data_IF_857674020260
#
_entry.id   IF_857674020260
#
_cell.length_a   1.000
_cell.length_b   1.000
_cell.length_c   1.000
_cell.angle_alpha   90.00
_cell.angle_beta   90.00
_cell.angle_gamma   90.00
#
_symmetry.space_group_name_H-M   'P 1'
#
loop_
_entity.id
_entity.type
_entity.pdbx_description
1 polymer ?
#
# COMPACT_ATOMS: atom_id res chain seq x y z
N UNK A 1 -13.45 -48.55 -23.58
CA UNK A 1 -13.33 -46.95 -23.35
C UNK A 1 -13.21 -46.28 -22.09
N UNK A 2 -11.79 -46.07 -22.28
CA UNK A 2 -10.98 -45.46 -21.27
C UNK A 2 -11.73 -44.07 -21.03
N UNK A 3 -11.69 -43.91 -19.68
CA UNK A 3 -12.19 -42.77 -19.04
C UNK A 3 -11.13 -41.66 -18.99
N UNK A 4 -11.82 -40.56 -19.99
CA UNK A 4 -10.70 -39.21 -20.39
C UNK A 4 -10.95 -38.60 -18.69
N UNK A 5 -9.45 -38.62 -18.42
CA UNK A 5 -9.32 -37.67 -17.31
C UNK A 5 -8.71 -36.16 -17.83
N UNK A 6 -9.79 -35.95 -17.46
CA UNK A 6 -9.86 -34.33 -17.24
C UNK A 6 -7.97 -33.94 -16.70
N UNK A 7 -7.61 -33.28 -17.75
CA UNK A 7 -5.90 -32.93 -17.20
C UNK A 7 -5.92 -31.78 -16.01
N UNK A 8 -6.07 -32.01 -14.84
CA UNK A 8 -6.23 -31.28 -13.69
C UNK A 8 -5.18 -30.31 -14.03
N UNK A 9 -5.64 -28.99 -13.73
CA UNK A 9 -4.81 -28.11 -14.45
C UNK A 9 -3.66 -28.13 -13.29
N UNK A 10 -2.50 -28.10 -14.06
CA UNK A 10 -0.95 -28.26 -12.91
C UNK A 10 -0.36 -26.93 -12.27
N UNK A 11 -0.39 -27.05 -11.10
CA UNK A 11 -0.28 -25.38 -10.39
C UNK A 11 1.06 -25.21 -10.39
N UNK A 12 1.76 -24.81 -10.41
CA UNK A 12 3.17 -24.02 -10.13
C UNK A 12 3.23 -23.01 -9.26
N UNK A 13 4.04 -22.62 -8.48
CA UNK A 13 4.87 -22.21 -7.19
C UNK A 13 5.47 -20.96 -8.38
N UNK A 14 5.05 -19.63 -8.26
CA UNK A 14 5.31 -18.35 -9.03
C UNK A 14 6.02 -17.20 -7.57
N UNK A 15 6.55 -16.97 -7.98
CA UNK A 15 6.97 -15.12 -7.30
C UNK A 15 6.10 -14.29 -8.07
N UNK A 16 5.50 -13.71 -7.53
CA UNK A 16 4.51 -12.98 -7.34
C UNK A 16 4.75 -11.25 -7.04
N UNK A 17 5.21 -11.90 -5.85
CA UNK A 17 5.35 -10.40 -4.44
C UNK A 17 7.11 -10.08 -4.45
N UNK A 18 7.43 -9.26 -5.77
CA UNK A 18 9.04 -8.92 -4.90
C UNK A 18 9.20 -8.49 -3.51
N UNK A 19 10.85 -8.13 -3.44
CA UNK A 19 11.25 -8.07 -2.19
C UNK A 19 11.23 -6.71 -2.07
N UNK A 20 11.15 -5.56 -2.85
CA UNK A 20 10.51 -4.11 -2.82
C UNK A 20 9.59 -4.04 -2.03
N UNK A 21 8.30 -5.10 -2.65
CA UNK A 21 6.54 -4.79 -2.23
C UNK A 21 6.63 -4.98 -0.97
N UNK A 22 7.38 -6.15 -0.94
CA UNK A 22 7.18 -6.89 0.46
C UNK A 22 7.78 -6.02 1.76
N UNK A 23 9.05 -5.58 1.31
CA UNK A 23 9.33 -4.56 2.54
C UNK A 23 8.75 -3.24 2.80
N UNK A 24 8.40 -2.78 1.61
CA UNK A 24 7.10 -1.81 1.63
C UNK A 24 6.22 -2.18 2.53
N UNK A 25 5.69 -2.74 2.25
CA UNK A 25 4.16 -3.53 2.86
C UNK A 25 4.73 -3.55 4.37
N UNK A 26 5.55 -4.40 4.67
CA UNK A 26 5.77 -4.65 6.46
C UNK A 26 5.83 -3.51 7.02
N UNK A 27 7.24 -2.67 6.18
CA UNK A 27 7.51 -1.45 6.88
C UNK A 27 6.46 -0.51 7.09
N UNK A 28 5.51 -0.27 6.31
CA UNK A 28 4.31 0.59 6.20
C UNK A 28 3.78 0.14 7.48
N UNK A 29 3.26 -1.14 7.90
CA UNK A 29 2.58 -1.58 8.85
C UNK A 29 3.07 -1.47 10.36
N UNK A 30 4.29 -1.45 10.36
CA UNK A 30 4.98 -0.91 11.64
C UNK A 30 4.97 0.54 12.15
N UNK A 31 5.39 1.20 10.54
CA UNK A 31 5.63 2.61 10.83
C UNK A 31 4.27 3.26 11.18
N UNK A 32 3.04 3.08 10.58
CA UNK A 32 2.06 3.13 10.88
C UNK A 32 1.32 2.97 12.83
N UNK A 33 1.75 1.79 12.84
CA UNK A 33 1.90 1.20 14.21
C UNK A 33 2.50 2.53 15.47
N UNK A 34 4.05 2.33 14.84
CA UNK A 34 4.69 3.37 16.00
C UNK A 34 4.17 4.62 15.70
N UNK A 35 3.59 5.09 14.76
CA UNK A 35 2.98 7.03 14.03
C UNK A 35 2.05 6.51 15.39
N UNK A 36 0.82 5.77 15.51
CA UNK A 36 0.12 5.99 16.34
C UNK A 36 0.33 6.22 17.64
N UNK A 37 1.19 4.79 18.00
CA UNK A 37 1.97 4.67 19.57
C UNK A 37 2.31 6.37 20.10
N UNK A 38 3.33 6.67 19.18
CA UNK A 38 4.18 7.79 19.80
C UNK A 38 3.13 9.12 19.83
N UNK A 39 1.95 8.99 18.77
CA UNK A 39 0.87 10.55 18.89
C UNK A 39 0.15 10.05 20.53
N UNK A 40 -0.12 9.17 20.59
CA UNK A 40 -0.81 8.34 21.78
C UNK A 40 -0.19 8.38 22.93
N UNK A 41 1.45 8.39 22.56
CA UNK A 41 1.95 9.08 24.06
C UNK A 41 2.82 9.71 24.43
N UNK A 42 2.02 11.26 23.37
CA UNK A 42 2.65 12.38 23.62
C UNK A 42 3.72 12.77 22.81
N UNK A 43 4.52 11.64 22.28
CA UNK A 43 5.81 11.86 21.77
C UNK A 43 6.02 12.33 20.64
N UNK A 44 5.67 13.61 20.33
CA UNK A 44 5.54 14.62 18.78
C UNK A 44 6.66 14.47 18.06
N UNK A 45 7.56 14.41 18.57
CA UNK A 45 9.00 14.43 18.03
C UNK A 45 9.37 13.39 17.14
N UNK A 46 9.28 12.30 18.11
CA UNK A 46 9.40 10.59 16.97
C UNK A 46 8.17 10.73 16.29
N UNK A 47 6.94 11.20 16.48
CA UNK A 47 5.34 11.17 15.61
C UNK A 47 5.78 11.58 14.09
N UNK A 48 6.65 12.77 14.08
CA UNK A 48 6.96 13.63 12.83
C UNK A 48 8.12 13.14 12.16
N UNK A 49 8.79 12.46 13.02
CA UNK A 49 9.94 11.61 12.11
C UNK A 49 9.65 10.02 11.50
N UNK A 50 8.59 9.41 12.05
CA UNK A 50 7.85 8.41 11.63
C UNK A 50 7.36 9.01 10.29
N UNK A 51 6.79 9.85 10.25
CA UNK A 51 6.16 10.19 9.14
C UNK A 51 6.77 10.98 8.19
N UNK A 52 7.58 11.50 8.47
CA UNK A 52 8.73 11.61 7.24
C UNK A 52 9.02 10.51 6.61
N UNK A 53 9.47 9.35 7.57
CA UNK A 53 9.67 8.27 6.97
C UNK A 53 9.04 6.94 6.40
N UNK A 54 7.77 7.49 6.69
CA UNK A 54 6.01 7.03 6.02
C UNK A 54 6.35 7.76 4.68
N UNK A 55 6.42 9.39 4.81
CA UNK A 55 5.76 9.94 3.31
C UNK A 55 7.62 9.12 2.02
N UNK A 56 8.77 9.26 2.61
CA UNK A 56 9.89 8.83 2.05
C UNK A 56 9.24 7.28 1.35
N UNK A 57 9.09 6.66 2.25
CA UNK A 57 8.40 5.22 1.69
C UNK A 57 7.33 5.15 0.73
N UNK A 58 6.12 6.08 1.42
CA UNK A 58 5.06 6.01 0.15
C UNK A 58 5.61 7.07 -1.69
N UNK A 59 6.60 7.69 -1.10
CA UNK A 59 6.95 8.23 -2.67
C UNK A 59 7.80 7.59 -3.09
N UNK A 60 8.42 6.60 -2.61
CA UNK A 60 9.01 5.07 -3.03
C UNK A 60 8.11 4.56 -3.69
N UNK A 61 7.31 3.68 -3.13
CA UNK A 61 5.78 3.13 -4.27
C UNK A 61 5.27 3.68 -4.55
N UNK A 62 4.94 4.71 -4.88
CA UNK A 62 4.65 5.46 -5.89
C UNK A 62 5.75 5.85 -7.12
N UNK A 63 7.07 5.83 -7.33
CA UNK A 63 8.16 5.41 -8.19
C UNK A 63 8.32 4.12 -8.65
N UNK A 64 7.36 3.10 -7.37
CA UNK A 64 7.90 1.25 -8.23
C UNK A 64 6.42 1.15 -8.38
N UNK A 65 5.36 1.62 -8.60
CA UNK A 65 4.17 1.89 -8.92
C UNK A 65 4.57 2.18 -10.35
N UNK A 66 5.23 2.77 -10.74
CA UNK A 66 5.47 3.06 -12.45
C UNK A 66 6.88 2.39 -12.55
N UNK A 67 7.97 1.89 -12.35
CA UNK A 67 9.71 1.70 -12.69
C UNK A 67 10.26 0.38 -11.91
N UNK A 68 8.90 -0.19 -10.77
CA UNK A 68 8.76 -1.79 -10.34
C UNK A 68 9.16 -3.20 -11.56
N UNK A 69 8.37 -4.13 -10.30
CA UNK A 69 8.32 -5.19 -10.75
C UNK A 69 6.85 -5.06 -11.43
N UNK A 70 6.57 -6.01 -12.58
CA UNK A 70 5.44 -6.04 -13.38
C UNK A 70 3.32 -6.05 -12.12
N UNK A 71 4.06 -6.76 -11.11
CA UNK A 71 2.94 -6.61 -10.02
C UNK A 71 2.56 -5.73 -9.42
N UNK A 72 3.83 -5.17 -9.57
CA UNK A 72 3.30 -3.84 -8.40
C UNK A 72 2.69 -2.76 -9.02
N UNK A 73 3.14 -2.91 -10.93
CA UNK A 73 2.73 -1.50 -11.07
C UNK A 73 1.59 -1.42 -11.97
N UNK A 74 1.04 -0.04 -11.28
CA UNK A 74 -0.26 0.28 -11.35
C UNK A 74 -1.13 0.02 -12.32
N UNK A 75 -0.30 0.07 -13.91
CA UNK A 75 -1.35 -0.19 -15.30
C UNK A 75 -1.56 -1.04 -15.33
N UNK A 76 -0.98 -2.22 -14.62
CA UNK A 76 -1.17 -3.88 -14.73
C UNK A 76 -2.22 -4.41 -13.68
N UNK A 77 -2.75 -3.49 -12.61
CA UNK A 77 -3.89 -4.13 -11.94
C UNK A 77 -5.18 -2.79 -11.68
N UNK A 78 -4.84 -1.62 -12.08
CA UNK A 78 -5.69 -0.73 -12.09
C UNK A 78 -6.54 -0.49 -13.61
N UNK A 79 -7.95 -1.27 -13.74
CA UNK A 79 -9.18 -1.63 -14.50
C UNK A 79 -9.91 -0.61 -14.60
N UNK A 80 -10.59 -0.10 -15.34
CA UNK A 80 -12.03 0.84 -14.46
C UNK A 80 -12.87 0.89 -13.99
N UNK A 81 -13.45 1.77 -12.78
CA UNK A 81 -14.19 0.90 -11.71
C UNK A 81 -15.36 0.43 -11.70
N UNK A 82 -15.78 0.74 -12.68
CA UNK A 82 -17.63 0.05 -13.25
C UNK A 82 -17.06 -1.80 -13.43
N UNK A 83 -15.66 -1.84 -14.15
CA UNK A 83 -15.24 -3.34 -14.13
C UNK A 83 -15.21 -3.77 -12.85
N UNK A 84 -14.10 -3.62 -11.93
CA UNK A 84 -14.03 -3.54 -10.89
C UNK A 84 -15.01 -4.35 -10.01
N UNK A 85 -15.95 -3.38 -10.40
CA UNK A 85 -17.55 -3.37 -8.89
C UNK A 85 -17.99 -5.07 -9.57
N UNK A 86 -18.45 -4.65 -10.92
CA UNK A 86 -19.14 -6.56 -11.90
C UNK A 86 -18.18 -7.33 -11.51
N UNK A 87 -16.57 -7.39 -11.83
CA UNK A 87 -16.11 -8.69 -11.08
C UNK A 87 -16.08 -9.15 -9.68
N UNK A 88 -16.53 -7.78 -8.79
CA UNK A 88 -16.57 -8.15 -7.30
C UNK A 88 -18.13 -8.82 -6.98
N UNK A 89 -19.04 -8.15 -7.44
CA UNK A 89 -19.76 -8.94 -7.96
C UNK A 89 -20.11 -10.40 -8.50
N UNK A 90 -19.59 -10.36 -9.50
CA UNK A 90 -19.32 -11.82 -10.03
C UNK A 90 -18.47 -12.83 -9.07
N UNK A 91 -17.47 -12.39 -8.27
CA UNK A 91 -16.62 -13.22 -7.80
C UNK A 91 -16.47 -13.60 -6.73
N UNK A 92 -18.48 -13.28 -5.42
CA UNK A 92 -18.90 -14.07 -4.68
C UNK A 92 -18.70 -15.95 -5.17
N UNK A 93 -18.20 -16.04 -6.14
CA UNK A 93 -18.14 -17.44 -6.59
C UNK A 93 -16.79 -17.75 -6.34
N UNK A 94 -16.54 -19.41 -6.00
CA UNK A 94 -15.20 -19.74 -5.31
C UNK A 94 -14.79 -19.83 -7.21
N UNK A 95 -14.06 -19.45 -7.76
CA UNK A 95 -13.14 -19.53 -8.65
C UNK A 95 -11.67 -20.08 -8.22
N UNK A 96 -10.76 -20.17 -9.32
CA UNK A 96 -9.45 -20.39 -8.76
C UNK A 96 -8.69 -18.63 -8.93
N UNK A 97 -7.49 -18.81 -8.36
CA UNK A 97 -6.96 -17.52 -8.11
C UNK A 97 -6.17 -17.36 -9.55
N UNK A 98 -6.26 -16.70 -10.68
CA UNK A 98 -5.86 -16.89 -11.75
C UNK A 98 -4.78 -15.18 -11.49
N UNK A 99 -4.74 -14.38 -10.63
CA UNK A 99 -4.21 -13.33 -10.94
C UNK A 99 -2.66 -13.58 -10.23
N UNK A 100 -1.81 -13.06 -11.14
CA UNK A 100 -0.36 -13.10 -10.99
C UNK A 100 -0.23 -11.70 -10.51
N UNK A 101 -1.01 -10.95 -9.70
CA UNK A 101 -0.65 -9.77 -8.81
C UNK A 101 -1.79 -9.37 -7.76
N UNK A 102 -2.50 -7.93 -8.11
CA UNK A 102 -3.51 -7.70 -7.21
C UNK A 102 -4.65 -8.12 -8.28
N UNK A 103 -6.08 -8.49 -7.55
CA UNK A 103 -7.48 -8.29 -8.22
C UNK A 103 -7.95 -6.95 -8.71
N UNK A 104 -8.48 -6.33 -9.54
CA UNK A 104 -9.00 -5.58 -9.83
C UNK A 104 -9.58 -4.95 -8.51
N UNK A 105 -10.28 -5.66 -7.33
CA UNK A 105 -10.70 -4.84 -6.17
C UNK A 105 -9.36 -4.54 -5.17
N UNK A 106 -8.94 -5.17 -5.16
CA UNK A 106 -7.35 -5.19 -4.65
C UNK A 106 -6.67 -4.40 -5.19
N UNK A 107 -6.75 -3.82 -6.54
CA UNK A 107 -6.04 -3.02 -7.11
C UNK A 107 -6.20 -1.50 -6.76
N UNK A 108 -7.74 -1.26 -6.17
CA UNK A 108 -8.47 -0.16 -5.85
C UNK A 108 -8.26 0.38 -4.42
N UNK A 109 -8.13 -1.02 -3.63
CA UNK A 109 -7.65 -0.88 -2.69
C UNK A 109 -6.31 -0.27 -1.62
N UNK A 110 -5.37 -0.77 -3.25
CA UNK A 110 -3.92 0.01 -2.49
C UNK A 110 -4.38 1.06 -2.87
N UNK A 111 -4.87 1.44 -4.17
CA UNK A 111 -4.54 3.49 -4.64
C UNK A 111 -5.71 4.30 -2.89
N UNK A 112 -6.57 3.54 -2.75
CA UNK A 112 -7.43 4.02 -1.52
C UNK A 112 -6.31 4.08 -0.54
N UNK A 113 -5.23 3.61 -0.13
CA UNK A 113 -4.83 3.12 1.07
C UNK A 113 -3.29 3.91 0.74
N UNK A 114 -3.00 4.08 -0.03
CA UNK A 114 -1.49 4.97 -0.84
C UNK A 114 -1.99 6.68 -0.47
N UNK A 115 -3.48 6.66 -1.37
CA UNK A 115 -3.91 8.40 -1.29
C UNK A 115 -3.85 8.68 -0.08
N UNK A 116 -4.96 7.33 1.13
CA UNK A 116 -5.11 8.62 2.19
C UNK A 116 -3.79 8.34 2.93
N UNK A 117 -2.60 7.33 3.06
CA UNK A 117 -1.48 7.41 3.94
C UNK A 117 -0.38 8.68 3.05
N UNK A 118 -0.61 8.94 1.99
CA UNK A 118 -0.09 10.14 1.02
C UNK A 118 -0.32 11.55 1.86
N UNK A 119 -1.65 11.46 1.46
CA UNK A 119 -2.49 12.70 2.50
C UNK A 119 -2.43 13.20 4.10
N UNK A 120 -2.39 11.67 4.76
CA UNK A 120 -2.24 11.84 6.19
C UNK A 120 -0.55 12.08 6.16
N UNK A 121 0.28 11.56 5.45
CA UNK A 121 1.71 12.02 5.20
C UNK A 121 1.96 13.61 5.39
N UNK A 122 1.51 13.89 4.26
CA UNK A 122 1.92 15.20 3.47
C UNK A 122 1.09 16.76 4.35
N UNK A 123 -0.46 16.08 5.03
CA UNK A 123 -0.51 17.08 6.28
C UNK A 123 -0.01 17.26 6.83
N UNK A 124 0.23 16.18 7.57
CA UNK A 124 1.47 16.29 8.74
C UNK A 124 2.57 17.39 9.26
N UNK A 125 3.31 17.32 7.48
CA UNK A 125 4.18 17.89 7.45
C UNK A 125 3.92 19.65 7.68
N UNK A 126 2.57 20.10 7.78
CA UNK A 126 1.67 21.47 7.97
C UNK A 126 0.85 21.62 9.22
N UNK A 127 1.37 20.60 10.10
CA UNK A 127 -0.12 20.64 11.57
C UNK A 127 0.74 21.31 12.47
N UNK A 128 -0.39 22.07 12.88
CA UNK A 128 0.20 23.60 14.11
C UNK A 128 -0.91 22.78 14.99
N UNK A 129 -0.32 22.99 16.48
CA UNK A 129 -1.21 22.38 17.48
C UNK A 129 -0.98 23.26 18.46
N UNK A 130 -0.88 24.46 18.63
CA UNK A 130 -0.81 26.01 19.15
C UNK A 130 -0.34 25.79 20.41
N UNK A 131 0.39 24.48 21.11
CA UNK A 131 1.03 24.53 22.23
C UNK A 131 2.36 23.87 22.25
N UNK A 132 3.14 23.34 21.45
CA UNK A 132 4.38 23.28 21.79
C UNK A 132 5.24 22.27 20.61
N UNK A 133 4.59 21.68 19.61
CA UNK A 133 4.98 21.24 18.39
C UNK A 133 4.01 21.63 16.69
N UNK A 134 5.10 21.77 16.29
CA UNK A 134 4.49 22.33 14.70
C UNK A 134 5.03 21.53 13.84
N UNK A 135 4.74 21.44 12.75
CA UNK A 135 5.03 20.29 11.69
C UNK A 135 6.04 21.50 10.74
N UNK A 136 7.00 20.47 10.31
CA UNK A 136 8.43 21.30 9.74
C UNK A 136 8.09 22.84 8.85
N UNK A 137 6.95 22.25 8.09
CA UNK A 137 6.27 23.51 7.37
C UNK A 137 5.15 24.52 7.97
N UNK A 138 4.69 24.81 9.18
CA UNK A 138 3.52 25.46 9.59
C UNK A 138 3.82 26.48 9.52
N UNK A 139 5.44 27.20 9.20
CA UNK A 139 5.25 28.78 9.60
C UNK A 139 5.59 29.06 8.25
N UNK A 140 5.74 28.50 7.25
CA UNK A 140 5.05 29.13 5.65
C UNK A 140 3.82 29.40 5.07
N UNK A 141 3.11 28.36 5.77
CA UNK A 141 1.03 29.42 5.56
C UNK A 141 0.81 30.02 6.88
N UNK A 142 0.09 30.58 6.06
CA UNK A 142 -1.03 31.41 7.37
C UNK A 142 -1.65 30.45 8.21
N UNK A 143 -1.74 30.61 9.30
CA UNK A 143 -2.30 29.76 10.50
C UNK A 143 -3.84 29.67 10.04
N UNK A 144 -4.90 29.99 9.79
CA UNK A 144 -5.80 29.76 8.99
C UNK A 144 -5.77 28.59 8.53
N UNK A 145 -4.85 28.35 7.66
CA UNK A 145 -4.72 27.17 6.45
C UNK A 145 -3.37 26.24 7.05
N UNK A 146 -3.27 26.61 7.99
CA UNK A 146 -2.22 25.31 8.76
C UNK A 146 -3.57 24.85 9.97
N UNK A 147 -4.35 25.26 10.39
CA UNK A 147 -5.36 24.79 11.46
C UNK A 147 -6.84 23.90 10.95
N UNK A 148 -6.82 24.64 9.26
CA UNK A 148 -7.30 23.83 8.39
C UNK A 148 -6.87 22.45 8.07
N UNK A 149 -5.47 22.32 7.54
CA UNK A 149 -4.79 21.60 7.67
C UNK A 149 -5.02 20.48 8.47
N UNK A 150 -4.80 20.69 9.75
CA UNK A 150 -4.75 20.07 10.95
C UNK A 150 -5.74 19.42 11.22
N UNK A 151 -6.79 20.13 11.07
CA UNK A 151 -8.44 19.69 10.99
C UNK A 151 -8.57 18.20 9.61
N UNK A 152 -7.83 18.52 8.34
CA UNK A 152 -7.79 17.70 7.67
C UNK A 152 -7.16 16.49 8.16
N UNK A 153 -5.72 16.69 8.79
CA UNK A 153 -5.20 15.60 8.96
C UNK A 153 -6.20 14.53 10.41
N UNK A 154 -6.69 14.96 10.88
CA UNK A 154 -7.12 14.71 11.62
C UNK A 154 -8.92 13.30 11.25
N UNK A 155 -9.28 14.11 10.23
CA UNK A 155 -9.94 13.91 9.03
C UNK A 155 -9.73 11.94 8.13
N UNK A 156 -8.56 12.24 7.70
CA UNK A 156 -8.06 11.61 7.15
C UNK A 156 -7.49 10.15 7.76
N UNK A 157 -6.92 10.17 9.51
CA UNK A 157 -6.97 9.66 10.30
C UNK A 157 -8.22 8.61 10.53
N UNK A 158 -9.10 9.06 10.45
CA UNK A 158 -10.49 7.90 10.92
C UNK A 158 -10.56 7.90 9.56
N UNK A 159 -10.40 8.18 8.43
CA UNK A 159 -10.76 7.50 7.14
C UNK A 159 -9.72 6.30 6.65
N UNK A 160 -8.44 6.40 6.76
CA UNK A 160 -7.65 5.64 7.43
C UNK A 160 -7.51 4.93 7.60
N UNK A 161 -8.17 4.64 9.14
CA UNK A 161 -8.58 3.37 10.37
C UNK A 161 -9.20 2.96 9.41
N UNK A 162 -10.70 3.44 9.33
CA UNK A 162 -11.54 2.57 8.17
C UNK A 162 -11.44 1.90 7.09
N UNK A 163 -10.45 2.84 6.29
CA UNK A 163 -10.04 1.91 4.95
C UNK A 163 -8.98 0.77 5.43
N UNK A 164 -8.72 0.90 6.48
CA UNK A 164 -7.54 0.05 7.02
C UNK A 164 -8.40 -1.46 7.63
N UNK A 165 -9.62 -0.88 8.33
CA UNK A 165 -10.44 -1.91 8.82
C UNK A 165 -11.38 -2.98 7.75
N UNK A 166 -11.36 -2.15 6.43
CA UNK A 166 -11.91 -3.00 5.63
C UNK A 166 -11.32 -3.89 4.32
N UNK A 167 -9.84 -3.22 4.28
CA UNK A 167 -8.76 -4.04 4.19
C UNK A 167 -8.42 -5.14 4.58
N UNK A 168 -8.64 -5.14 6.37
CA UNK A 168 -8.44 -6.35 7.06
C UNK A 168 -9.49 -7.27 6.61
N UNK A 169 -10.88 -6.98 6.76
CA UNK A 169 -12.24 -7.78 6.18
C UNK A 169 -12.04 -8.42 5.15
N UNK A 170 -11.78 -7.43 4.59
CA UNK A 170 -11.52 -8.21 2.98
C UNK A 170 -10.70 -9.16 2.84
N UNK A 171 -9.47 -9.53 3.45
CA UNK A 171 -8.44 -10.72 4.03
C UNK A 171 -8.91 -11.46 4.30
N UNK A 172 -9.56 -11.34 5.49
CA UNK A 172 -10.61 -12.44 6.40
C UNK A 172 -11.95 -13.04 5.26
N UNK A 173 -12.37 -12.44 4.51
CA UNK A 173 -13.41 -12.56 3.65
C UNK A 173 -12.75 -13.65 2.55
N UNK A 174 -11.83 -12.88 2.19
CA UNK A 174 -10.80 -14.51 1.32
C UNK A 174 -10.19 -14.79 1.74
N UNK A 175 -9.91 -15.82 2.86
CA UNK A 175 -9.20 -16.35 3.66
C UNK A 175 -10.36 -17.54 3.98
N UNK A 176 -11.44 -17.02 4.71
CA UNK A 176 -12.54 -17.55 4.94
C UNK A 176 -13.31 -18.43 3.83
N UNK A 177 -13.77 -17.38 3.01
CA UNK A 177 -14.68 -17.97 1.69
C UNK A 177 -13.91 -18.69 0.58
N UNK A 178 -12.87 -17.75 0.14
CA UNK A 178 -12.32 -18.40 -1.19
C UNK A 178 -11.36 -19.36 -0.50
N UNK A 179 -10.67 -19.74 0.27
CA UNK A 179 -9.72 -20.62 0.59
C UNK A 179 -7.82 -19.69 0.41
N UNK A 180 -8.07 -18.62 -0.36
CA UNK A 180 -7.05 -17.71 -0.89
C UNK A 180 -6.12 -17.53 0.30
N UNK A 181 -4.57 -17.93 0.07
CA UNK A 181 -3.49 -17.16 1.37
C UNK A 181 -2.79 -16.06 1.21
N UNK A 182 -3.77 -15.09 1.16
CA UNK A 182 -3.37 -14.05 1.04
C UNK A 182 -2.33 -13.33 1.47
N UNK A 183 -2.12 -13.46 2.93
CA UNK A 183 -1.10 -13.33 3.85
C UNK A 183 -0.03 -14.06 3.66
N UNK A 184 -0.22 -15.65 3.47
CA UNK A 184 1.42 -16.29 3.31
C UNK A 184 2.11 -16.00 1.86
N UNK A 185 1.00 -14.96 1.08
CA UNK A 185 1.86 -14.62 -0.29
C UNK A 185 2.47 -13.57 -0.26
N UNK A 186 1.94 -12.74 0.69
CA UNK A 186 2.86 -11.13 0.28
C UNK A 186 4.19 -11.35 1.73
N UNK A 187 3.57 -12.25 2.73
CA UNK A 187 5.11 -12.53 3.46
C UNK A 187 6.29 -13.58 2.56
N UNK A 188 5.70 -14.75 2.31
CA UNK A 188 6.53 -15.30 1.39
C UNK A 188 6.92 -14.91 -0.46
N UNK A 189 6.04 -14.00 -0.80
CA UNK A 189 6.28 -13.75 -2.31
C UNK A 189 5.36 -14.40 -3.43
N UNK A 190 5.41 -16.03 -2.86
CA UNK A 190 4.98 -16.92 -4.13
C UNK A 190 3.58 -17.46 -3.69
N UNK A 191 2.91 -17.31 -4.86
CA UNK A 191 1.50 -17.96 -4.91
C UNK A 191 1.77 -19.29 -5.74
N UNK A 192 0.50 -20.02 -5.70
CA UNK A 192 0.21 -21.17 -6.63
C UNK A 192 -0.74 -20.51 -7.40
N UNK A 193 -0.17 -21.02 -9.14
CA UNK A 193 -0.96 -20.33 -10.27
C UNK A 193 -0.54 -21.45 -10.83
N UNK A 194 -1.96 -21.59 -11.78
CA UNK A 194 -2.09 -22.58 -12.69
C UNK A 194 -0.91 -22.45 -13.73
N UNK A 195 -0.66 -23.36 -14.65
CA UNK A 195 0.89 -23.42 -15.29
C UNK A 195 0.58 -22.28 -16.28
N UNK A 196 -0.95 -22.37 -16.85
CA UNK A 196 -0.73 -21.47 -18.16
C UNK A 196 -0.63 -19.58 -17.76
N UNK A 197 -0.74 -19.23 -16.56
CA UNK A 197 -1.08 -17.84 -16.02
C UNK A 197 0.53 -17.74 -16.13
N UNK A 198 1.10 -16.68 -16.87
CA UNK A 198 2.26 -16.14 -16.85
C UNK A 198 2.72 -15.65 -15.82
N UNK A 199 4.22 -15.37 -15.51
CA UNK A 199 4.89 -15.23 -14.10
C UNK A 199 4.83 -13.50 -14.52
N UNK A 200 5.04 -12.79 -13.89
CA UNK A 200 5.12 -11.59 -13.68
C UNK A 200 6.94 -11.00 -13.81
N UNK A 201 6.93 -9.77 -14.53
CA UNK A 201 8.40 -9.97 -14.50
C UNK A 201 8.72 -8.64 -13.40
N UNK A 202 9.98 -9.33 -12.24
CA UNK A 202 10.69 -9.24 -11.76
C UNK A 202 11.83 -8.36 -12.08
N UNK A 203 11.80 -6.64 -11.04
CA UNK A 203 12.98 -5.44 -11.12
C UNK A 203 13.91 -5.99 -10.26
N UNK A 204 15.29 -5.57 -10.43
CA UNK A 204 16.43 -6.10 -9.97
C UNK A 204 16.55 -5.00 -8.51
N UNK A 205 17.27 -5.77 -7.34
CA UNK A 205 16.94 -4.80 -6.39
C UNK A 205 17.75 -3.41 -6.60
N UNK A 206 18.89 -3.12 -7.44
CA UNK A 206 19.31 -2.07 -7.20
C UNK A 206 18.56 -0.97 -7.94
N UNK A 207 17.69 -1.57 -8.77
CA UNK A 207 16.68 0.10 -9.15
C UNK A 207 15.84 0.24 -8.00
N UNK A 208 15.34 -0.59 -6.97
CA UNK A 208 14.65 -0.39 -5.79
C UNK A 208 15.31 0.35 -4.47
N UNK A 209 16.70 0.37 -4.63
CA UNK A 209 17.29 1.13 -3.64
C UNK A 209 18.06 2.57 -4.69
N UNK A 210 17.86 2.59 -5.85
CA UNK A 210 17.89 3.77 -6.16
C UNK A 210 16.72 4.86 -5.69
N UNK A 211 15.70 3.96 -6.59
CA UNK A 211 14.32 4.93 -6.59
C UNK A 211 13.99 5.24 -4.60
N UNK A 212 14.37 4.28 -3.91
CA UNK A 212 14.02 4.33 -2.35
C UNK A 212 15.36 5.68 -1.92
N UNK A 213 16.27 5.50 -2.46
CA UNK A 213 17.78 6.94 -2.03
C UNK A 213 16.89 8.13 -2.92
N UNK A 214 16.18 8.33 -4.49
CA UNK A 214 15.98 8.92 -4.65
C UNK A 214 14.43 9.80 -4.04
N UNK A 215 13.48 8.85 -3.21
CA UNK A 215 12.40 9.52 -2.41
C UNK A 215 12.95 9.58 -1.19
N UNK A 216 13.65 8.97 -0.37
CA UNK A 216 14.27 9.67 0.89
C UNK A 216 15.07 11.38 0.97
N UNK A 217 15.88 11.49 -0.54
CA UNK A 217 16.24 12.94 -0.78
C UNK A 217 14.98 14.14 -0.86
N UNK A 218 13.98 13.43 -1.55
CA UNK A 218 13.26 14.30 -2.34
C UNK A 218 12.61 14.77 -0.95
N UNK A 219 12.29 13.68 0.03
CA UNK A 219 11.19 13.85 1.17
C UNK A 219 12.52 15.29 2.34
N UNK A 220 13.97 14.29 2.16
CA UNK A 220 14.25 15.45 3.07
C UNK A 220 14.78 17.08 2.40
N UNK A 221 14.61 16.97 1.45
CA UNK A 221 14.37 18.84 0.95
C UNK A 221 12.96 19.01 0.97
N UNK A 222 12.28 18.36 0.88
CA UNK A 222 10.77 19.08 0.75
C UNK A 222 10.72 19.50 2.54
N UNK A 223 11.16 18.87 3.36
CA UNK A 223 11.08 18.36 4.81
C UNK A 223 11.89 19.74 5.75
N UNK A 224 13.29 19.74 4.32
CA UNK A 224 14.33 20.90 5.02
C UNK A 224 14.55 22.23 4.47
N UNK A 225 14.37 22.38 3.53
CA UNK A 225 14.32 23.10 2.70
C UNK A 225 13.43 24.24 1.62
N UNK A 226 12.10 23.86 2.25
CA UNK A 226 10.89 24.21 1.89
C UNK A 226 10.23 24.82 2.87
#
# INVERSE_FOLDING_TARGET
MQPSRHPGTAVRRVLVWDLPTRLFHGATIVLVAAAYVTWRMNRITWHAWIGEALLALLLFRLLWGFFGSGSARFARFLVMPGLAFHHLLRRLRREPDRAAGHNPAGGWMVILLLALLLGQSLTGVYVNNDIASEGPLTEIVPVAVANLISALHTILWDALLAAIALHLVAIAVHRIVKHHRLVAAIVGGYKLLPADVPAPPIAGNGRALALLAAAAFATAVLVRFL
#
